data_IF_738461261236
#
_entry.id   IF_738461261236
#
_cell.length_a   1.000
_cell.length_b   1.000
_cell.length_c   1.000
_cell.angle_alpha   90.00
_cell.angle_beta   90.00
_cell.angle_gamma   90.00
#
_symmetry.space_group_name_H-M   'P 1'
#
loop_
_entity.id
_entity.type
_entity.pdbx_description
1 polymer ?
#
# COMPACT_ATOMS: atom_id res chain seq x y z
N UNK A 1 10.49 -7.82 13.00
CA UNK A 1 10.88 -7.65 11.69
C UNK A 1 10.11 -8.07 10.59
N UNK A 2 9.84 -6.94 9.34
CA UNK A 2 9.32 -7.66 8.46
C UNK A 2 10.11 -8.59 7.24
N UNK A 3 9.21 -9.75 7.22
CA UNK A 3 10.34 -10.31 6.03
C UNK A 3 9.75 -10.17 4.87
N UNK A 4 10.69 -9.76 3.96
CA UNK A 4 10.48 -9.61 2.49
C UNK A 4 10.58 -10.94 1.58
N UNK A 5 10.09 -11.49 0.53
CA UNK A 5 10.56 -13.12 -0.31
C UNK A 5 10.90 -12.20 -1.35
N UNK A 6 10.71 -10.67 -2.03
CA UNK A 6 11.14 -10.56 -2.85
C UNK A 6 11.01 -8.97 -2.53
N UNK A 7 12.17 -8.28 -3.13
CA UNK A 7 12.44 -6.57 -3.25
C UNK A 7 13.06 -6.46 -4.69
N UNK A 8 12.52 -5.33 -5.70
CA UNK A 8 12.78 -5.67 -6.89
C UNK A 8 12.56 -4.14 -7.64
N UNK A 9 13.25 -3.73 -8.18
CA UNK A 9 13.16 -2.17 -8.51
C UNK A 9 13.63 -1.98 -9.98
N UNK A 10 12.74 -0.67 -10.86
CA UNK A 10 13.42 -1.20 -12.17
C UNK A 10 13.61 0.50 -12.62
N UNK A 11 14.25 0.76 -13.43
CA UNK A 11 13.73 2.04 -14.46
C UNK A 11 12.99 1.62 -14.84
N UNK A 12 11.86 3.01 -14.89
CA UNK A 12 10.42 3.30 -15.67
C UNK A 12 10.34 3.20 -17.25
N UNK A 13 11.67 3.92 -17.62
CA UNK A 13 12.03 3.74 -19.31
C UNK A 13 12.08 3.01 -19.79
N UNK A 14 12.77 1.86 -19.55
CA UNK A 14 13.21 0.43 -20.04
C UNK A 14 13.11 -0.84 -19.44
N UNK A 15 12.61 -0.68 -18.20
CA UNK A 15 12.11 -1.43 -17.49
C UNK A 15 13.29 -2.29 -16.78
N UNK A 16 14.57 -1.95 -16.86
CA UNK A 16 16.04 -2.17 -16.71
C UNK A 16 16.00 -2.20 -15.37
N UNK A 17 16.24 -3.53 -14.70
CA UNK A 17 15.89 -4.15 -13.36
C UNK A 17 17.72 -2.87 -12.93
N UNK A 18 17.44 -2.58 -11.37
CA UNK A 18 18.21 -1.75 -10.72
C UNK A 18 18.20 -2.76 -9.27
N UNK A 19 19.17 -2.12 -8.68
CA UNK A 19 19.25 -2.13 -7.04
C UNK A 19 18.00 -1.72 -6.45
N UNK A 20 17.43 -2.33 -5.24
CA UNK A 20 16.48 -2.18 -5.08
C UNK A 20 16.13 -0.66 -4.46
N UNK A 21 15.16 -0.09 -4.98
CA UNK A 21 14.86 1.26 -4.59
C UNK A 21 13.18 1.31 -3.62
N UNK A 22 13.54 1.58 -2.26
CA UNK A 22 12.33 1.58 -1.24
C UNK A 22 11.62 2.96 -1.78
N UNK A 23 11.91 3.73 -2.18
CA UNK A 23 11.07 4.84 -2.47
C UNK A 23 9.91 5.69 -1.53
N UNK A 24 9.73 5.05 -0.20
CA UNK A 24 9.06 5.80 0.56
C UNK A 24 10.02 7.10 0.74
N UNK A 25 9.22 8.29 1.15
CA UNK A 25 9.58 10.07 0.85
C UNK A 25 9.68 10.37 -0.49
N UNK A 26 9.35 9.58 -1.48
CA UNK A 26 9.86 10.32 -2.54
C UNK A 26 8.63 10.71 -3.49
N UNK A 27 8.54 11.68 -4.07
CA UNK A 27 7.47 12.08 -5.08
C UNK A 27 6.89 11.15 -6.13
N UNK A 28 5.43 9.97 -5.36
CA UNK A 28 5.03 9.26 -6.29
C UNK A 28 4.08 8.53 -5.23
N UNK A 29 3.49 7.35 -6.33
CA UNK A 29 2.40 6.96 -6.14
C UNK A 29 2.63 5.05 -5.35
N UNK A 30 1.76 4.41 -5.03
CA UNK A 30 1.75 2.97 -4.29
C UNK A 30 0.36 2.17 -4.53
N UNK A 31 0.37 1.14 -4.55
CA UNK A 31 -0.55 0.54 -4.16
C UNK A 31 0.04 -0.70 -2.85
N UNK A 32 -0.62 -1.40 -2.53
CA UNK A 32 -0.63 -2.64 -1.84
C UNK A 32 -1.70 -3.69 -2.21
N UNK A 33 -1.80 -4.59 -2.52
CA UNK A 33 -2.39 -6.05 -2.76
C UNK A 33 -2.07 -6.82 -1.97
N UNK A 34 -3.60 -7.92 -1.92
CA UNK A 34 -3.03 -9.35 -1.16
C UNK A 34 -2.93 -10.10 -2.81
N UNK A 35 -2.17 -11.13 -2.27
CA UNK A 35 -1.64 -11.79 -3.14
C UNK A 35 -1.82 -12.75 -2.24
N UNK A 36 -2.54 -14.30 -3.04
CA UNK A 36 -2.87 -15.42 -1.75
C UNK A 36 -3.22 -16.29 -3.12
N UNK A 37 -3.01 -17.78 -2.38
CA UNK A 37 -3.57 -19.39 -3.52
C UNK A 37 -2.19 -19.69 -4.21
N UNK A 38 -2.66 -20.88 -5.09
CA UNK A 38 -1.96 -21.11 -5.59
C UNK A 38 -2.51 -22.08 -6.93
N UNK A 39 -2.87 -22.00 -8.45
CA UNK A 39 -2.03 -20.49 -8.58
C UNK A 39 -2.15 -19.30 -8.17
N UNK A 40 -1.55 -18.45 -7.78
CA UNK A 40 -1.99 -17.32 -7.26
C UNK A 40 -3.12 -16.24 -8.29
N UNK A 41 -3.51 -15.58 -6.77
CA UNK A 41 -4.58 -14.59 -7.63
C UNK A 41 -4.26 -13.42 -6.48
N UNK A 42 -5.17 -12.38 -7.26
CA UNK A 42 -4.35 -10.84 -6.46
C UNK A 42 -6.31 -10.16 -6.55
N UNK A 43 -6.07 -9.66 -4.98
CA UNK A 43 -7.58 -9.36 -4.80
C UNK A 43 -7.58 -8.08 -5.27
N UNK A 44 -9.04 -8.02 -5.77
CA UNK A 44 -9.48 -6.34 -6.35
C UNK A 44 -8.09 -6.50 -7.73
N UNK A 45 -7.42 -7.43 -8.11
CA UNK A 45 -6.45 -6.78 -8.73
C UNK A 45 -6.91 -5.08 -9.87
N UNK A 46 -7.84 -5.36 -10.55
CA UNK A 46 -8.17 -4.49 -11.84
C UNK A 46 -8.77 -3.07 -10.85
N UNK A 47 -9.40 -3.35 -9.91
CA UNK A 47 -9.88 -2.02 -9.10
C UNK A 47 -8.54 -0.93 -8.58
N UNK A 48 -7.10 -2.17 -8.14
CA UNK A 48 -6.03 -1.18 -7.70
C UNK A 48 -5.30 -0.44 -8.71
N UNK A 49 -5.21 -1.35 -10.17
CA UNK A 49 -4.73 -0.57 -10.86
C UNK A 49 -5.21 0.41 -11.38
N UNK A 50 -6.96 0.39 -11.71
CA UNK A 50 -7.53 1.85 -12.05
C UNK A 50 -7.24 2.73 -10.88
N UNK A 51 -7.26 2.76 -9.61
CA UNK A 51 -7.28 3.70 -8.49
C UNK A 51 -5.27 4.02 -8.78
N UNK A 52 -4.73 3.35 -8.63
CA UNK A 52 -3.36 3.40 -9.14
C UNK A 52 -3.18 4.25 -10.64
N UNK A 53 -3.75 4.35 -11.81
CA UNK A 53 -3.65 4.94 -12.59
C UNK A 53 -3.99 6.66 -12.69
N UNK A 54 -5.15 6.52 -11.79
CA UNK A 54 -5.71 8.10 -11.53
C UNK A 54 -5.13 8.86 -10.96
N UNK A 55 -4.46 8.03 -9.63
CA UNK A 55 -3.70 9.00 -8.46
C UNK A 55 -2.46 9.01 -9.63
N UNK A 56 -1.78 8.01 -10.17
CA UNK A 56 -0.60 8.62 -11.18
C UNK A 56 -0.67 9.93 -12.00
N UNK A 57 -1.72 9.93 -12.60
CA UNK A 57 -2.11 10.89 -13.34
C UNK A 57 -1.91 12.43 -12.57
N UNK A 58 -2.78 12.17 -11.56
CA UNK A 58 -3.17 13.32 -10.79
C UNK A 58 -1.56 13.85 -9.91
N UNK A 59 -0.44 12.78 -10.03
CA UNK A 59 0.61 13.36 -10.15
C UNK A 59 1.77 13.36 -11.06
N UNK A 60 1.11 13.60 -11.91
CA UNK A 60 2.36 13.94 -13.29
C UNK A 60 3.08 12.88 -13.77
N UNK A 61 2.92 11.23 -13.46
CA UNK A 61 3.26 10.35 -13.87
C UNK A 61 2.32 9.48 -14.81
N UNK A 62 2.39 9.91 -16.00
CA UNK A 62 2.37 9.45 -16.97
C UNK A 62 2.86 8.26 -18.20
N UNK A 63 2.65 7.43 -18.26
CA UNK A 63 3.10 6.70 -18.86
C UNK A 63 2.42 5.66 -20.14
N UNK A 64 2.88 5.64 -21.65
CA UNK A 64 2.10 4.69 -22.22
C UNK A 64 2.25 3.20 -21.77
N UNK A 65 1.38 2.31 -21.70
CA UNK A 65 1.66 1.09 -21.85
C UNK A 65 2.13 0.14 -20.46
N UNK A 66 1.85 1.01 -19.20
CA UNK A 66 2.12 1.14 -17.68
C UNK A 66 1.43 0.01 -16.76
N UNK A 67 -0.23 -0.17 -17.50
CA UNK A 67 -0.66 -1.08 -17.06
C UNK A 67 0.12 -2.65 -17.36
N UNK A 68 0.53 -2.77 -18.90
CA UNK A 68 1.51 -3.95 -19.59
C UNK A 68 2.74 -4.12 -18.25
N UNK A 69 3.28 -3.23 -18.60
CA UNK A 69 4.58 -3.27 -17.60
C UNK A 69 4.61 -3.70 -16.31
N UNK A 70 3.25 -2.93 -15.79
CA UNK A 70 3.17 -3.92 -14.45
C UNK A 70 3.11 -5.32 -14.14
N UNK A 71 1.84 -5.76 -15.53
CA UNK A 71 1.70 -7.25 -15.27
C UNK A 71 2.97 -7.84 -16.01
N UNK A 72 4.21 -7.24 -16.66
CA UNK A 72 4.63 -8.06 -16.68
C UNK A 72 5.58 -8.17 -15.92
N UNK A 73 6.35 -7.00 -15.03
CA UNK A 73 7.14 -6.90 -14.12
C UNK A 73 6.40 -8.58 -12.72
N UNK A 74 5.26 -8.54 -12.58
CA UNK A 74 4.45 -9.32 -11.98
C UNK A 74 4.58 -10.74 -12.37
N UNK A 75 4.53 -11.11 -13.80
CA UNK A 75 4.72 -12.49 -14.14
C UNK A 75 6.31 -12.56 -13.98
N UNK A 76 7.16 -12.12 -14.25
CA UNK A 76 8.26 -12.34 -14.30
C UNK A 76 8.72 -12.49 -12.86
N UNK A 77 8.24 -12.22 -12.09
CA UNK A 77 8.91 -12.36 -10.44
C UNK A 77 8.09 -13.10 -9.90
N UNK A 78 6.97 -13.37 -9.84
CA UNK A 78 5.92 -14.14 -9.15
C UNK A 78 5.80 -15.48 -10.53
N UNK A 79 6.01 -16.84 -9.26
CA UNK A 79 5.48 -18.02 -10.15
C UNK A 79 4.59 -18.79 -9.93
N UNK A 80 3.81 -19.46 -10.82
CA UNK A 80 2.30 -19.98 -10.67
C UNK A 80 2.56 -20.66 -9.75
N UNK A 81 3.80 -21.84 -9.57
CA UNK A 81 3.39 -22.87 -8.78
C UNK A 81 4.07 -23.05 -7.55
N UNK A 82 4.06 -21.32 -6.87
CA UNK A 82 4.14 -21.19 -5.69
C UNK A 82 2.76 -20.73 -4.95
N UNK A 83 2.72 -21.43 -3.54
CA UNK A 83 1.69 -20.53 -2.46
C UNK A 83 1.95 -19.82 -2.03
N UNK A 84 1.00 -18.61 -2.08
CA UNK A 84 1.06 -17.39 -1.62
C UNK A 84 -0.12 -16.79 -0.37
N UNK A 85 0.06 -16.02 0.56
CA UNK A 85 -0.68 -15.53 1.41
C UNK A 85 0.49 -14.18 1.73
N UNK A 86 0.70 -13.23 1.07
CA UNK A 86 1.34 -11.87 0.85
C UNK A 86 0.69 -10.92 0.26
N UNK A 87 1.26 -9.89 1.13
CA UNK A 87 1.76 -8.30 0.52
C UNK A 87 2.08 -7.85 -0.60
N UNK A 88 1.43 -7.55 -1.88
CA UNK A 88 2.11 -7.20 -2.53
C UNK A 88 2.29 -5.66 -2.71
N UNK A 89 3.35 -5.09 -2.97
CA UNK A 89 3.17 -3.42 -2.98
C UNK A 89 3.75 -3.19 -4.48
N UNK A 90 3.50 -2.35 -5.51
CA UNK A 90 4.05 -1.85 -6.50
C UNK A 90 3.74 -0.40 -5.90
N UNK A 91 5.29 0.53 -6.16
CA UNK A 91 5.47 1.91 -5.71
C UNK A 91 5.97 2.39 -7.39
N UNK A 92 5.61 3.72 -7.40
CA UNK A 92 6.05 4.20 -9.24
C UNK A 92 6.60 5.83 -8.54
N UNK A 93 7.50 6.30 -9.35
CA UNK A 93 7.73 7.48 -9.53
C UNK A 93 8.07 7.77 -10.70
N UNK A 94 8.43 8.82 -11.02
CA UNK A 94 8.66 9.52 -12.45
C UNK A 94 9.65 8.46 -13.41
N UNK A 95 10.49 7.93 -12.29
CA UNK A 95 12.14 7.48 -12.69
C UNK A 95 11.64 5.51 -12.46
N UNK A 96 11.21 5.53 -11.57
CA UNK A 96 11.46 3.94 -10.96
C UNK A 96 9.80 3.20 -10.59
N UNK A 97 10.21 1.99 -11.09
CA UNK A 97 8.78 0.86 -10.63
C UNK A 97 9.53 0.15 -9.24
N UNK A 98 9.04 -0.18 -8.65
CA UNK A 98 9.64 -1.19 -7.43
C UNK A 98 8.56 -1.79 -7.01
N UNK A 99 9.05 -3.02 -7.33
CA UNK A 99 7.70 -4.32 -6.34
C UNK A 99 8.31 -4.73 -5.10
N UNK A 100 7.53 -5.16 -4.10
CA UNK A 100 7.98 -6.20 -3.16
C UNK A 100 7.05 -6.78 -2.43
N UNK A 101 7.41 -8.31 -2.28
CA UNK A 101 6.49 -8.77 -1.13
C UNK A 101 6.55 -9.11 0.31
N UNK A 102 5.83 -8.86 0.93
CA UNK A 102 5.64 -9.52 2.10
C UNK A 102 5.30 -10.54 2.66
N UNK A 103 5.02 -11.10 3.67
CA UNK A 103 4.28 -12.03 4.22
C UNK A 103 3.19 -11.06 5.11
N UNK A 104 1.68 -11.40 4.31
CA UNK A 104 0.53 -10.69 5.68
C UNK A 104 0.44 -11.03 7.05
N UNK A 105 0.78 -10.09 8.13
CA UNK A 105 0.43 -10.00 9.17
C UNK A 105 -0.81 -10.36 9.61
N UNK A 106 -1.57 -11.38 10.05
CA UNK A 106 -2.62 -11.24 10.44
C UNK A 106 -2.79 -10.75 11.81
N UNK A 107 -3.98 -9.89 11.93
CA UNK A 107 -4.25 -9.49 13.27
C UNK A 107 -4.57 -9.89 14.12
N UNK A 108 -4.48 -9.87 15.66
CA UNK A 108 -5.19 -11.06 16.77
C UNK A 108 -6.21 -10.04 16.79
N UNK A 109 -6.84 -11.06 17.93
CA UNK A 109 -8.38 -10.45 18.27
C UNK A 109 -8.58 -9.23 19.11
N UNK A 110 -7.52 -9.21 19.84
CA UNK A 110 -7.11 -7.79 20.82
C UNK A 110 -6.50 -7.03 19.96
N UNK A 111 -6.63 -6.12 19.82
CA UNK A 111 -5.85 -5.05 19.17
C UNK A 111 -5.77 -3.11 19.31
N UNK A 112 -4.69 -2.86 19.80
CA UNK A 112 -4.87 -1.65 20.77
C UNK A 112 -4.62 -0.77 19.05
N UNK A 113 -5.00 0.64 19.43
CA UNK A 113 -4.78 1.78 18.69
C UNK A 113 -4.47 2.96 19.60
N UNK A 114 -3.19 3.18 19.04
CA UNK A 114 -2.61 4.30 19.16
C UNK A 114 -2.68 5.67 18.46
N UNK A 115 -3.49 6.24 19.08
CA UNK A 115 -3.82 7.57 18.77
C UNK A 115 -2.65 8.53 18.56
N UNK A 116 -2.32 8.65 17.52
CA UNK A 116 -1.37 10.02 16.87
C UNK A 116 -1.87 11.06 16.37
N UNK A 117 -2.06 11.91 16.81
CA UNK A 117 -1.91 13.49 16.05
C UNK A 117 -1.35 13.86 14.44
N UNK A 118 -1.93 13.18 13.76
CA UNK A 118 -1.06 13.43 12.63
C UNK A 118 -1.94 13.30 11.00
N UNK A 119 -2.39 14.31 10.28
CA UNK A 119 -2.68 14.00 8.54
C UNK A 119 -2.10 13.93 7.87
N UNK A 120 -2.32 13.02 7.01
CA UNK A 120 -1.33 12.37 6.29
C UNK A 120 -1.75 13.40 4.73
N UNK A 121 -0.41 14.25 4.04
CA UNK A 121 -0.61 14.97 2.72
C UNK A 121 -1.21 14.13 1.71
N UNK A 122 -2.33 15.06 1.07
CA UNK A 122 -3.12 14.46 -0.15
C UNK A 122 -3.45 13.46 0.19
N UNK A 123 -4.53 13.13 1.34
CA UNK A 123 -5.24 12.13 1.56
C UNK A 123 -5.97 10.86 0.95
N UNK A 124 -6.53 11.53 -0.14
CA UNK A 124 -7.18 11.01 -1.45
C UNK A 124 -6.60 9.90 -1.95
N UNK A 125 -4.88 9.95 -2.13
CA UNK A 125 -4.09 9.70 -2.76
C UNK A 125 -3.10 8.59 -1.95
N UNK A 126 -2.74 7.59 -2.17
CA UNK A 126 -1.60 6.46 -1.64
C UNK A 126 -0.28 6.86 -2.19
N UNK A 127 0.27 8.23 -1.51
CA UNK A 127 1.21 8.85 -2.28
C UNK A 127 2.75 8.31 -1.40
N UNK A 128 3.60 8.10 -1.90
CA UNK A 128 4.71 7.57 -0.93
C UNK A 128 5.27 8.81 0.52
N UNK A 129 4.69 9.73 0.74
CA UNK A 129 4.98 10.60 1.84
C UNK A 129 4.60 9.92 3.21
N UNK A 130 5.11 8.45 2.96
CA UNK A 130 4.78 7.72 4.56
C UNK A 130 5.58 7.50 5.52
N UNK A 131 6.74 8.06 5.37
CA UNK A 131 7.99 7.81 5.94
C UNK A 131 7.51 8.21 7.34
N UNK A 132 6.70 9.24 8.06
CA UNK A 132 6.00 9.27 9.33
C UNK A 132 5.70 8.11 10.00
N UNK A 133 4.60 7.82 9.25
CA UNK A 133 3.41 6.62 9.58
C UNK A 133 4.44 5.05 10.09
N UNK A 134 5.63 5.02 8.93
CA UNK A 134 6.22 3.80 9.27
C UNK A 134 7.46 4.03 10.39
N UNK A 135 7.56 5.25 10.62
CA UNK A 135 8.45 5.55 11.71
C UNK A 135 7.74 4.79 13.36
N UNK A 136 6.46 5.48 13.24
CA UNK A 136 5.43 4.82 14.36
C UNK A 136 5.34 3.74 14.58
N UNK A 137 5.05 2.68 13.05
CA UNK A 137 4.60 1.75 12.94
C UNK A 137 5.85 0.78 13.15
N UNK A 138 7.40 0.95 13.15
CA UNK A 138 8.05 0.11 13.17
C UNK A 138 8.85 0.13 14.76
N UNK A 139 8.31 0.51 15.46
CA UNK A 139 8.45 0.71 17.05
C UNK A 139 7.11 -0.12 17.91
N UNK A 140 6.16 -1.00 16.65
CA UNK A 140 5.08 -1.43 17.49
C UNK A 140 4.94 -3.12 16.83
N UNK A 141 4.33 -4.65 17.22
CA UNK A 141 3.89 -5.24 16.76
C UNK A 141 2.38 -4.86 15.97
N UNK A 142 3.03 -4.95 14.83
CA UNK A 142 1.80 -5.35 13.68
C UNK A 142 0.47 -6.01 13.90
N UNK A 143 1.22 -7.04 14.78
CA UNK A 143 0.14 -7.92 14.86
C UNK A 143 -1.07 -7.83 15.77
N UNK A 144 -0.12 -7.23 16.87
CA UNK A 144 -1.09 -6.68 18.07
C UNK A 144 -1.97 -4.96 17.93
N UNK A 145 -0.86 -4.32 17.07
CA UNK A 145 -1.22 -2.58 16.91
C UNK A 145 -1.24 -1.90 16.19
N UNK A 146 -1.42 -1.14 16.14
CA UNK A 146 -1.70 0.13 14.97
C UNK A 146 -1.84 1.62 15.09
N UNK A 147 -1.33 2.64 14.72
CA UNK A 147 -1.66 3.78 14.95
C UNK A 147 -3.21 4.41 14.72
N UNK A 148 -4.17 4.93 15.09
CA UNK A 148 -4.87 5.81 14.69
C UNK A 148 -4.73 7.12 14.48
N UNK A 149 -4.73 7.51 13.42
CA UNK A 149 -4.17 9.05 12.66
C UNK A 149 -5.45 9.96 13.22
N UNK A 150 -5.03 11.17 13.56
CA UNK A 150 -6.65 11.75 14.35
C UNK A 150 -5.70 13.55 13.91
N UNK A 151 -7.31 14.19 13.74
CA UNK A 151 -6.89 15.28 13.12
C UNK A 151 -8.40 16.18 13.87
N UNK A 152 -7.96 17.71 14.35
CA UNK A 152 -8.96 17.84 14.52
C UNK A 152 -10.00 17.23 15.27
N UNK A 153 -9.67 16.68 16.18
CA UNK A 153 -10.36 15.26 17.25
C UNK A 153 -11.14 14.84 16.61
N UNK A 154 -10.63 14.43 15.45
CA UNK A 154 -11.61 13.46 14.68
C UNK A 154 -10.56 11.91 14.35
N UNK A 155 -11.06 10.89 14.76
CA UNK A 155 -9.93 9.85 13.66
C UNK A 155 -10.38 9.84 12.69
N UNK A 156 -9.61 10.08 11.32
CA UNK A 156 -9.40 9.60 10.42
C UNK A 156 -9.26 8.16 9.54
N UNK A 157 -7.88 7.39 10.15
CA UNK A 157 -7.83 6.23 9.02
C UNK A 157 -6.75 5.42 10.40
N UNK A 158 -6.16 4.26 10.14
CA UNK A 158 -4.85 3.91 10.56
C UNK A 158 -4.12 4.04 9.84
N UNK A 159 -2.92 3.45 10.26
CA UNK A 159 -1.61 3.75 9.86
C UNK A 159 -1.57 2.24 8.61
N UNK A 160 -2.83 1.58 8.98
CA UNK A 160 -2.27 0.53 7.43
C UNK A 160 -4.21 0.16 6.91
N UNK A 161 -5.27 0.71 7.41
CA UNK A 161 -6.42 0.39 6.96
C UNK A 161 -7.43 1.39 7.31
N UNK A 162 -8.56 1.39 6.44
CA UNK A 162 -9.62 2.21 6.75
C UNK A 162 -10.17 1.92 8.39
N UNK A 163 -11.04 2.55 8.72
CA UNK A 163 -11.47 2.04 9.88
C UNK A 163 -13.34 2.48 9.80
N UNK A 164 -13.78 1.40 9.98
CA UNK A 164 -15.14 1.36 10.66
C UNK A 164 -15.57 1.30 12.34
N UNK A 165 -16.68 1.92 12.56
CA UNK A 165 -17.32 2.31 13.78
C UNK A 165 -18.51 1.84 14.37
N UNK A 166 -19.14 0.45 14.80
CA UNK A 166 -20.78 0.10 14.75
C UNK A 166 -21.32 0.47 16.17
N UNK A 167 -22.16 1.19 16.24
CA UNK A 167 -22.84 1.60 17.81
C UNK A 167 -24.14 0.89 16.94
N UNK A 168 -24.99 0.22 17.91
CA UNK A 168 -26.10 -0.41 17.65
C UNK A 168 -25.87 -1.29 16.30
N UNK A 169 -27.41 -0.68 15.54
CA UNK A 169 -27.42 -1.06 13.91
C UNK A 169 -26.95 -0.07 13.11
N UNK A 170 -25.73 0.74 13.35
CA UNK A 170 -25.31 1.83 13.00
C UNK A 170 -24.24 1.66 12.34
N UNK A 171 -23.56 2.05 11.40
CA UNK A 171 -21.63 1.77 10.88
C UNK A 171 -21.59 3.24 10.23
N UNK A 172 -20.43 3.60 11.11
CA UNK A 172 -19.90 4.70 10.69
C UNK A 172 -18.64 4.71 10.16
N UNK A 173 -18.10 5.74 9.06
CA UNK A 173 -16.54 5.35 8.44
C UNK A 173 -16.06 6.50 8.59
N UNK A 174 -15.18 7.26 8.58
CA UNK A 174 -14.57 8.89 8.40
C UNK A 174 -14.89 9.16 6.77
N UNK A 175 -15.04 10.45 7.03
CA UNK A 175 -15.42 10.92 5.60
C UNK A 175 -14.51 10.85 3.94
N UNK A 176 -15.15 10.28 2.71
CA UNK A 176 -14.68 10.26 1.83
C UNK A 176 -13.36 11.49 1.43
N UNK A 177 -12.45 11.79 1.55
CA UNK A 177 -11.56 12.50 1.10
C UNK A 177 -10.75 12.81 2.29
N UNK A 178 -11.11 12.74 3.40
CA UNK A 178 -9.92 12.52 4.36
C UNK A 178 -9.35 11.02 4.59
N UNK A 179 -9.39 10.39 4.37
CA UNK A 179 -9.18 8.95 4.28
C UNK A 179 -8.97 8.57 2.97
N UNK A 180 -7.54 7.55 2.62
CA UNK A 180 -7.85 6.29 1.48
C UNK A 180 -8.19 5.38 1.66
N UNK A 181 -9.25 5.40 0.32
CA UNK A 181 -10.35 4.40 0.07
C UNK A 181 -9.40 3.33 -0.71
N UNK A 182 -9.51 2.23 -0.18
CA UNK A 182 -8.69 0.82 -0.41
C UNK A 182 -10.06 -0.09 -1.81
#
# INVERSE_FOLDING_TARGET
MVTYLLKKSYQLKDLKQIEFQDLWGDHGIFTTMWIFGKPFKILFFDKHLQNLMKSLKAYGIERKFLKKNILEIINQNLSKSNHYNHLLRIALTKKFISISLRKRIVPKLEFDLKLVNLKRESPKYKNLKYKKILSYLSKMDNSKSDIALVSNKKILETGTSNMLFIRGNKVFTPKKGNIIIY
#
